data_IF_905586315072
#
_entry.id   IF_905586315072
#
_cell.length_a   1.000
_cell.length_b   1.000
_cell.length_c   1.000
_cell.angle_alpha   90.00
_cell.angle_beta   90.00
_cell.angle_gamma   90.00
#
_symmetry.space_group_name_H-M   'P 1'
#
loop_
_entity.id
_entity.type
_entity.pdbx_description
1 polymer ?
#
# COMPACT_ATOMS: atom_id res chain seq x y z
N UNK A 1 68.42 -19.52 8.29
CA UNK A 1 67.07 -18.74 9.33
C UNK A 1 66.09 -17.64 8.84
N UNK A 2 66.76 -17.40 7.62
CA UNK A 2 65.92 -15.84 7.06
C UNK A 2 64.63 -16.48 6.25
N UNK A 3 65.05 -17.61 5.57
CA UNK A 3 63.92 -18.21 5.08
C UNK A 3 62.33 -18.75 5.43
N UNK A 4 62.79 -19.56 6.49
CA UNK A 4 62.03 -20.04 7.24
C UNK A 4 61.02 -18.99 8.47
N UNK A 5 61.70 -17.93 8.94
CA UNK A 5 61.17 -16.71 9.28
C UNK A 5 60.08 -16.20 8.24
N UNK A 6 60.38 -15.87 7.01
CA UNK A 6 59.24 -15.52 6.39
C UNK A 6 58.61 -16.20 6.09
N UNK A 7 58.29 -17.88 5.78
CA UNK A 7 57.17 -18.38 5.46
C UNK A 7 56.27 -18.09 7.15
N UNK A 8 56.92 -18.30 7.78
CA UNK A 8 55.57 -17.79 9.31
C UNK A 8 55.18 -16.60 9.13
N UNK A 9 55.27 -15.29 8.90
CA UNK A 9 55.60 -14.82 8.80
C UNK A 9 54.28 -14.10 7.42
N UNK A 10 54.33 -15.11 6.67
CA UNK A 10 53.23 -15.22 5.72
C UNK A 10 51.83 -15.85 5.97
N UNK A 11 52.09 -16.81 6.35
CA UNK A 11 51.08 -17.88 6.83
C UNK A 11 49.86 -16.75 7.84
N UNK A 12 50.86 -16.59 8.65
CA UNK A 12 50.01 -15.70 10.33
C UNK A 12 49.48 -14.42 9.27
N UNK A 13 50.14 -13.80 8.20
CA UNK A 13 48.98 -12.94 7.31
C UNK A 13 47.91 -13.51 6.69
N UNK A 14 48.08 -14.64 6.25
CA UNK A 14 46.61 -15.09 5.45
C UNK A 14 45.76 -15.17 6.29
N UNK A 15 46.62 -16.29 7.71
CA UNK A 15 44.98 -16.57 8.58
C UNK A 15 44.58 -15.11 9.00
N UNK A 16 45.14 -14.42 9.56
CA UNK A 16 44.69 -13.07 9.63
C UNK A 16 43.85 -12.39 9.13
N UNK A 17 44.54 -12.45 7.71
CA UNK A 17 43.28 -12.05 6.19
C UNK A 17 42.24 -13.24 5.96
N UNK A 18 42.33 -13.96 6.30
CA UNK A 18 41.15 -14.95 6.34
C UNK A 18 40.18 -14.81 7.29
N UNK A 19 40.87 -14.79 8.68
CA UNK A 19 40.01 -14.51 9.63
C UNK A 19 38.85 -12.91 9.67
N UNK A 20 39.79 -11.77 9.04
CA UNK A 20 39.16 -10.66 9.16
C UNK A 20 38.36 -10.60 8.05
N UNK A 21 38.66 -11.56 6.73
CA UNK A 21 37.32 -11.69 5.51
C UNK A 21 36.01 -12.13 6.45
N UNK A 22 35.92 -13.52 6.90
CA UNK A 22 34.91 -14.33 7.94
C UNK A 22 33.96 -13.28 8.79
N UNK A 23 35.01 -12.41 9.44
CA UNK A 23 34.32 -11.81 10.50
C UNK A 23 34.13 -10.45 9.54
N UNK A 24 34.44 -10.18 8.98
CA UNK A 24 33.57 -8.66 8.08
C UNK A 24 32.51 -9.27 7.35
N UNK A 25 32.63 -10.71 6.29
CA UNK A 25 31.51 -10.98 6.17
C UNK A 25 30.12 -11.36 6.67
N UNK A 26 30.41 -12.14 8.04
CA UNK A 26 29.57 -12.53 8.83
C UNK A 26 28.75 -11.31 9.37
N UNK A 27 29.32 -9.97 10.01
CA UNK A 27 29.05 -8.87 10.41
C UNK A 27 27.99 -8.18 9.37
N UNK A 28 28.76 -8.35 8.00
CA UNK A 28 27.65 -7.84 7.31
C UNK A 28 26.04 -8.46 6.80
N UNK A 29 26.57 -9.81 7.30
CA UNK A 29 24.86 -10.42 6.77
C UNK A 29 23.93 -10.41 8.34
N UNK A 30 24.47 -10.20 9.27
CA UNK A 30 24.44 -10.07 10.48
C UNK A 30 23.67 -8.69 10.81
N UNK A 31 23.86 -7.72 10.30
CA UNK A 31 23.71 -6.40 9.89
C UNK A 31 22.50 -6.26 8.70
N UNK A 32 22.56 -6.95 7.57
CA UNK A 32 21.24 -6.97 6.65
C UNK A 32 20.43 -7.91 7.12
N UNK A 33 20.24 -8.85 7.88
CA UNK A 33 19.23 -9.23 8.58
C UNK A 33 18.71 -8.57 9.56
N UNK A 34 19.27 -7.92 10.68
CA UNK A 34 19.01 -6.99 11.49
C UNK A 34 18.11 -5.98 10.79
N UNK A 35 18.79 -5.44 10.03
CA UNK A 35 17.42 -4.64 8.89
C UNK A 35 16.62 -4.93 8.67
N UNK A 36 16.90 -6.08 7.86
CA UNK A 36 15.20 -6.67 6.97
C UNK A 36 14.21 -6.74 8.10
N UNK A 37 14.78 -7.41 9.45
CA UNK A 37 13.72 -7.58 10.40
C UNK A 37 12.83 -6.40 11.17
N UNK A 38 13.92 -5.07 11.26
CA UNK A 38 13.63 -4.06 11.81
C UNK A 38 12.58 -3.16 10.75
N UNK A 39 12.94 -3.31 9.43
CA UNK A 39 11.64 -2.55 8.29
C UNK A 39 10.77 -3.76 8.31
N UNK A 40 10.58 -5.11 8.40
CA UNK A 40 9.56 -5.80 8.59
C UNK A 40 8.41 -5.22 9.50
N UNK A 41 8.97 -5.07 11.03
CA UNK A 41 8.22 -5.13 12.00
C UNK A 41 7.45 -3.23 11.95
N UNK A 42 8.61 -2.33 11.40
CA UNK A 42 8.21 -0.76 10.80
C UNK A 42 6.79 -1.05 10.18
N UNK A 43 6.98 -1.78 9.21
CA UNK A 43 5.59 -2.61 8.05
C UNK A 43 4.67 -2.74 8.65
N UNK A 44 4.54 -3.98 9.65
CA UNK A 44 3.15 -4.35 10.66
C UNK A 44 2.91 -3.25 11.40
N UNK A 45 3.66 -2.32 11.89
CA UNK A 45 2.95 -1.18 12.57
C UNK A 45 2.52 -0.84 11.72
N UNK A 46 2.81 0.01 11.13
CA UNK A 46 2.02 1.04 9.95
C UNK A 46 0.72 0.43 9.45
N UNK A 47 0.63 -0.82 8.79
CA UNK A 47 -0.39 -1.61 8.83
C UNK A 47 -1.17 -1.75 9.78
N UNK A 48 -0.79 -1.66 11.04
CA UNK A 48 -1.82 -2.19 12.01
C UNK A 48 -2.43 -0.37 12.46
N UNK A 49 -1.49 0.59 11.90
CA UNK A 49 -2.29 1.48 12.62
C UNK A 49 -3.66 2.07 11.49
N UNK A 50 -2.84 2.22 9.91
CA UNK A 50 -4.07 1.95 9.10
C UNK A 50 -5.20 1.37 9.46
N UNK A 51 -5.10 0.04 9.65
CA UNK A 51 -5.73 -1.03 9.90
C UNK A 51 -6.90 -0.64 10.92
N UNK A 52 -6.24 -0.08 11.96
CA UNK A 52 -7.25 0.47 13.13
C UNK A 52 -7.66 1.40 12.70
N UNK A 53 -7.69 2.32 12.13
CA UNK A 53 -8.39 3.56 11.50
C UNK A 53 -9.27 3.24 10.98
N UNK A 54 -9.17 2.86 9.30
CA UNK A 54 -9.97 2.12 8.36
C UNK A 54 -11.05 1.42 9.51
N UNK A 55 -11.00 0.28 9.96
CA UNK A 55 -11.98 -0.28 11.29
C UNK A 55 -13.13 0.43 11.86
N UNK A 56 -12.24 1.91 12.28
CA UNK A 56 -13.45 2.44 12.26
C UNK A 56 -14.20 3.29 11.59
N UNK A 57 -13.86 3.37 10.24
CA UNK A 57 -14.62 4.25 9.27
C UNK A 57 -15.79 3.12 8.98
N UNK A 58 -17.26 4.70 8.68
CA UNK A 58 -18.70 4.26 8.91
C UNK A 58 -19.25 4.38 7.64
N UNK A 59 -18.27 5.10 6.61
CA UNK A 59 -18.77 6.01 5.32
C UNK A 59 -17.13 5.91 4.71
N UNK A 60 -17.36 6.38 3.33
CA UNK A 60 -16.56 6.09 2.15
C UNK A 60 -15.52 7.19 2.46
N UNK A 61 -16.42 8.41 2.43
CA UNK A 61 -15.82 9.67 3.15
C UNK A 61 -14.53 9.75 4.22
N UNK A 62 -14.87 9.05 5.23
CA UNK A 62 -14.15 8.23 6.51
C UNK A 62 -12.97 7.59 6.14
N UNK A 63 -13.27 6.65 5.29
CA UNK A 63 -12.09 6.02 4.66
C UNK A 63 -10.90 7.00 3.31
N UNK A 64 -11.55 7.62 2.87
CA UNK A 64 -10.83 8.86 1.97
C UNK A 64 -10.01 9.56 2.78
N UNK A 65 -10.59 10.12 3.93
CA UNK A 65 -9.48 11.01 4.82
C UNK A 65 -8.68 10.04 5.55
N UNK A 66 -9.02 8.86 6.04
CA UNK A 66 -7.89 8.28 6.68
C UNK A 66 -6.80 7.66 5.43
N UNK A 67 -7.25 7.14 4.46
CA UNK A 67 -6.07 6.75 3.26
C UNK A 67 -5.43 8.03 2.68
N UNK A 68 -6.18 8.82 2.56
CA UNK A 68 -5.09 10.32 1.91
C UNK A 68 -4.18 10.88 2.99
N UNK A 69 -4.72 10.97 4.15
CA UNK A 69 -3.87 11.68 5.89
C UNK A 69 -2.58 10.42 6.12
N UNK A 70 -2.78 9.21 5.74
CA UNK A 70 -1.74 8.31 5.86
C UNK A 70 -0.86 7.88 4.51
N UNK A 71 -1.57 8.39 3.64
CA UNK A 71 -0.46 8.17 1.97
C UNK A 71 0.44 9.71 2.48
N UNK A 72 -0.49 10.42 2.70
CA UNK A 72 0.54 11.97 3.27
C UNK A 72 1.91 11.85 3.98
N UNK A 73 1.34 11.38 5.27
CA UNK A 73 2.41 10.92 6.46
C UNK A 73 3.44 10.12 6.00
N UNK A 74 3.29 9.37 5.34
CA UNK A 74 3.77 7.97 5.16
C UNK A 74 5.10 8.13 4.22
N UNK A 75 4.46 9.15 2.99
CA UNK A 75 5.45 8.77 1.69
C UNK A 75 5.24 10.41 0.94
N UNK A 76 4.38 11.30 1.94
CA UNK A 76 4.47 12.82 1.40
C UNK A 76 3.77 12.91 -0.58
N UNK A 77 2.58 11.57 -0.60
CA UNK A 77 2.14 10.99 -1.78
C UNK A 77 0.43 12.03 -1.16
N UNK A 78 0.21 12.85 -2.59
CA UNK A 78 -1.10 13.22 -3.01
C UNK A 78 -1.72 12.04 -2.93
N UNK A 79 -3.02 11.20 -2.14
CA UNK A 79 -3.74 10.26 -2.85
C UNK A 79 -5.14 10.68 -3.30
N UNK A 80 -5.87 9.95 -3.91
CA UNK A 80 -7.34 10.56 -4.92
C UNK A 80 -7.49 8.85 -4.70
N UNK A 81 -9.07 8.92 -4.20
CA UNK A 81 -9.90 7.99 -4.38
C UNK A 81 -11.04 7.92 -5.51
N UNK A 82 -11.32 7.05 -5.64
CA UNK A 82 -12.11 6.61 -6.72
C UNK A 82 -13.00 5.07 -6.23
N UNK A 83 -13.93 5.26 -6.02
CA UNK A 83 -15.18 4.10 -5.72
C UNK A 83 -16.21 3.77 -6.90
N UNK A 84 -15.95 2.53 -7.07
CA UNK A 84 -16.99 1.97 -8.38
C UNK A 84 -18.60 1.65 -7.54
N UNK A 85 -19.42 2.66 -8.26
CA UNK A 85 -21.19 2.35 -7.77
C UNK A 85 -21.97 3.22 -8.98
N UNK A 86 -22.67 2.17 -9.76
CA UNK A 86 -22.19 1.20 -11.13
C UNK A 86 -20.74 1.86 -11.89
N UNK A 87 -20.46 2.90 -11.82
CA UNK A 87 -19.30 4.12 -12.66
C UNK A 87 -17.94 4.31 -11.53
N UNK A 88 -17.14 4.84 -11.82
CA UNK A 88 -15.74 5.61 -11.06
C UNK A 88 -16.39 6.53 -10.43
N UNK A 89 -16.63 6.55 -9.50
CA UNK A 89 -16.63 7.75 -8.28
C UNK A 89 -15.96 8.74 -8.08
N UNK A 90 -15.42 9.70 -7.71
CA UNK A 90 -14.11 10.27 -7.24
C UNK A 90 -14.94 10.74 -6.01
N UNK A 91 -13.82 10.42 -4.81
CA UNK A 91 -14.78 10.84 -3.56
C UNK A 91 -13.72 11.81 -2.73
N UNK A 92 -12.75 11.77 -3.50
CA UNK A 92 -11.25 12.45 -2.62
C UNK A 92 -11.69 13.98 -2.73
N UNK A 93 -12.19 15.63 -1.85
CA UNK A 93 -12.59 16.72 -2.30
C UNK A 93 -11.31 17.40 -3.38
N UNK A 94 -10.18 16.99 -3.46
CA UNK A 94 -8.86 18.00 -3.42
C UNK A 94 -8.84 17.97 -5.29
N UNK A 95 -8.53 19.03 -5.63
CA UNK A 95 -8.81 19.95 -6.63
C UNK A 95 -8.12 19.89 -8.25
N UNK A 96 -6.99 18.60 -8.44
CA UNK A 96 -6.91 19.05 -9.49
C UNK A 96 -6.85 17.09 -9.86
N UNK A 97 -7.81 16.50 -9.87
CA UNK A 97 -8.21 15.40 -10.81
C UNK A 97 -8.07 15.34 -12.61
N UNK A 98 -6.74 15.69 -13.51
CA UNK A 98 -7.15 15.74 -14.66
C UNK A 98 -7.89 14.83 -15.41
N UNK A 99 -8.57 14.94 -16.89
CA UNK A 99 -9.57 14.29 -17.33
C UNK A 99 -8.49 12.43 -17.74
N UNK A 100 -7.08 12.81 -17.77
CA UNK A 100 -6.38 11.48 -17.63
C UNK A 100 -6.71 10.65 -16.27
N UNK A 101 -6.66 11.01 -15.15
CA UNK A 101 -6.45 10.50 -14.00
C UNK A 101 -7.82 9.52 -14.39
N UNK A 102 -8.96 9.93 -14.76
CA UNK A 102 -10.61 9.76 -14.63
C UNK A 102 -10.61 8.52 -15.87
N UNK A 103 -10.09 8.68 -16.58
CA UNK A 103 -9.56 7.76 -18.20
C UNK A 103 -9.24 6.76 -17.92
N UNK A 104 -7.46 7.07 -16.82
CA UNK A 104 -6.90 5.85 -16.43
C UNK A 104 -7.69 4.88 -15.05
N UNK A 105 -8.28 5.42 -14.61
CA UNK A 105 -9.32 5.01 -13.69
C UNK A 105 -9.92 4.09 -14.06
N UNK A 106 -10.67 4.68 -15.01
CA UNK A 106 -12.24 3.97 -15.96
C UNK A 106 -11.13 2.66 -16.79
N UNK A 107 -10.21 3.00 -17.68
CA UNK A 107 -9.60 1.67 -18.26
C UNK A 107 -8.58 0.73 -17.30
N UNK A 108 -8.43 0.98 -16.27
CA UNK A 108 -8.06 0.13 -15.24
C UNK A 108 -8.89 -0.79 -14.70
N UNK A 109 -10.33 -0.17 -14.05
CA UNK A 109 -11.01 -0.96 -13.99
C UNK A 109 -11.82 -1.88 -14.34
N UNK A 110 -12.07 -1.43 -16.02
CA UNK A 110 -12.30 -2.40 -17.08
C UNK A 110 -11.98 -3.32 -17.57
N UNK A 111 -10.21 -3.22 -17.71
CA UNK A 111 -9.32 -4.11 -17.98
C UNK A 111 -9.00 -5.12 -16.54
N UNK A 112 -9.04 -5.00 -15.49
CA UNK A 112 -9.08 -5.69 -14.26
C UNK A 112 -7.81 -5.63 -13.97
N UNK A 113 -6.82 -4.62 -14.13
CA UNK A 113 -5.22 -4.52 -14.00
C UNK A 113 -5.50 -3.99 -12.41
N UNK A 114 -4.63 -4.62 -11.47
CA UNK A 114 -4.10 -4.17 -10.46
C UNK A 114 -3.19 -2.93 -10.28
N UNK A 115 -2.67 -2.54 -11.32
CA UNK A 115 -1.52 -1.60 -11.25
C UNK A 115 -1.46 -0.66 -12.93
N UNK A 116 -1.78 0.11 -12.79
CA UNK A 116 -1.02 1.43 -14.07
C UNK A 116 -0.50 2.46 -13.87
N UNK A 117 0.74 2.71 -14.40
CA UNK A 117 1.92 3.75 -14.14
C UNK A 117 1.68 4.84 -15.31
N UNK A 118 0.69 6.22 -14.58
CA UNK A 118 0.54 7.36 -15.52
C UNK A 118 2.13 7.64 -15.67
N UNK A 119 2.42 7.95 -16.88
CA UNK A 119 3.80 8.44 -17.53
C UNK A 119 3.61 10.05 -17.09
N UNK A 120 4.77 10.05 -16.86
CA UNK A 120 5.60 11.35 -16.97
C UNK A 120 5.30 12.18 -15.62
N UNK A 121 4.59 11.94 -14.67
CA UNK A 121 4.25 12.66 -13.41
C UNK A 121 4.80 11.90 -12.16
N UNK A 122 5.09 10.52 -12.36
CA UNK A 122 5.46 9.52 -11.36
C UNK A 122 4.54 9.35 -10.41
N UNK A 123 2.96 9.30 -10.87
CA UNK A 123 1.96 9.50 -10.64
C UNK A 123 1.61 7.72 -10.58
N UNK A 124 1.06 6.43 -10.06
CA UNK A 124 -0.02 6.06 -11.02
C UNK A 124 -1.02 5.79 -9.93
N UNK A 125 -1.96 4.34 -10.82
CA UNK A 125 -3.30 4.44 -10.22
C UNK A 125 -3.10 2.45 -9.98
N UNK A 126 -4.03 2.34 -8.45
CA UNK A 126 -3.74 1.26 -8.22
C UNK A 126 -5.09 0.47 -7.82
N UNK A 127 -5.84 -0.71 -8.08
CA UNK A 127 -6.84 -1.21 -7.85
C UNK A 127 -7.28 -1.22 -6.08
N UNK A 128 -8.38 -1.19 -5.83
CA UNK A 128 -8.89 -1.56 -4.17
C UNK A 128 -9.32 -2.46 -4.67
N UNK A 129 -8.59 -3.55 -4.43
CA UNK A 129 -8.95 -4.94 -4.53
C UNK A 129 -9.47 -5.77 -2.91
N UNK A 130 -10.69 -6.43 -2.80
CA UNK A 130 -11.82 -7.10 -1.86
C UNK A 130 -11.51 -7.87 -2.24
N UNK A 131 -12.21 -8.83 -0.90
CA UNK A 131 -12.32 -10.30 -1.21
C UNK A 131 -13.20 -10.34 -2.52
N UNK A 132 -14.41 -10.18 -2.21
CA UNK A 132 -15.39 -10.42 -3.49
C UNK A 132 -15.17 -9.78 -4.86
N UNK A 133 -14.54 -8.50 -4.57
CA UNK A 133 -14.70 -7.98 -5.95
C UNK A 133 -13.70 -6.14 -5.93
N UNK A 134 -13.33 -5.71 -7.42
CA UNK A 134 -12.56 -4.42 -7.32
C UNK A 134 -13.53 -3.19 -6.61
N UNK A 135 -13.45 -2.66 -5.65
CA UNK A 135 -14.36 -1.85 -4.85
C UNK A 135 -13.88 -0.64 -5.91
N UNK A 136 -12.53 0.18 -6.04
CA UNK A 136 -12.42 1.13 -6.60
C UNK A 136 -11.04 1.15 -7.23
N UNK A 137 -10.44 2.43 -7.19
CA UNK A 137 -8.79 2.80 -7.35
C UNK A 137 -8.36 3.61 -6.84
N UNK A 138 -7.28 4.08 -6.54
CA UNK A 138 -7.06 4.77 -5.84
C UNK A 138 -5.83 5.43 -6.68
N UNK A 139 -5.47 6.71 -6.60
CA UNK A 139 -4.47 7.41 -7.78
C UNK A 139 -3.55 7.98 -6.45
N UNK A 140 -2.19 8.08 -6.69
CA UNK A 140 -1.09 7.97 -6.56
C UNK A 140 0.43 9.07 -7.04
N UNK A 141 0.07 10.04 -6.55
CA UNK A 141 0.65 11.19 -7.27
C UNK A 141 1.95 11.90 -6.02
N UNK A 142 3.20 11.64 -6.49
CA UNK A 142 4.36 12.61 -5.50
C UNK A 142 4.60 13.84 -6.22
N UNK A 143 4.68 15.21 -5.47
CA UNK A 143 5.29 16.26 -5.52
C UNK A 143 6.59 16.37 -6.44
N UNK A 144 7.45 15.62 -6.44
CA UNK A 144 8.64 15.15 -6.83
C UNK A 144 8.56 13.98 -7.81
N UNK A 145 9.15 14.08 -8.70
CA UNK A 145 9.26 13.06 -9.73
C UNK A 145 10.25 11.63 -9.19
N UNK A 146 9.62 11.45 -8.41
CA UNK A 146 10.59 10.20 -7.30
C UNK A 146 10.44 9.14 -7.87
N UNK A 147 10.76 7.87 -8.16
CA UNK A 147 10.77 6.64 -8.60
C UNK A 147 10.58 5.75 -6.75
N UNK A 148 9.34 5.33 -6.88
CA UNK A 148 8.72 4.53 -5.66
C UNK A 148 9.77 3.19 -5.39
N UNK A 149 10.31 3.41 -3.90
CA UNK A 149 11.42 2.38 -3.81
C UNK A 149 10.52 0.84 -3.51
N UNK A 150 10.98 -0.16 -3.83
CA UNK A 150 10.28 -1.73 -3.30
C UNK A 150 9.28 -1.49 -1.83
N UNK A 151 10.02 -1.22 -0.89
CA UNK A 151 9.20 -0.98 0.72
C UNK A 151 7.94 0.00 -0.03
N UNK A 152 8.12 1.26 -0.65
CA UNK A 152 6.83 1.92 -0.41
C UNK A 152 6.24 1.11 -1.51
N UNK A 153 5.91 0.83 -2.27
CA UNK A 153 5.35 -0.34 -3.27
C UNK A 153 4.44 -1.47 -2.12
N UNK A 154 5.45 -2.24 -1.75
CA UNK A 154 4.48 -3.10 -0.70
C UNK A 154 3.96 -2.41 0.22
N UNK A 155 4.04 -1.81 0.92
CA UNK A 155 3.52 -0.67 1.96
C UNK A 155 1.96 -0.53 1.32
N UNK A 156 2.01 0.52 0.31
CA UNK A 156 0.93 1.08 -0.71
C UNK A 156 0.07 -0.39 -1.34
N UNK A 157 0.30 -1.20 -1.97
CA UNK A 157 -0.57 -2.75 -2.04
C UNK A 157 -1.13 -3.21 -0.95
N UNK A 158 -0.12 -3.19 0.27
CA UNK A 158 -1.21 -3.95 1.47
C UNK A 158 -1.86 -2.49 1.99
N UNK A 159 -1.98 -1.55 1.40
CA UNK A 159 -2.73 -0.26 2.34
C UNK A 159 -3.86 -0.18 1.31
N UNK A 160 -3.66 -0.50 -0.18
CA UNK A 160 -4.64 -1.09 -0.67
C UNK A 160 -5.68 -1.78 -0.76
N UNK A 161 -5.76 -3.40 -0.28
CA UNK A 161 -6.10 -3.92 0.02
C UNK A 161 -6.96 -3.95 1.36
N UNK A 162 -6.32 -3.36 2.34
CA UNK A 162 -7.18 -2.84 3.55
C UNK A 162 -8.26 -2.02 3.23
N UNK A 163 -7.74 -0.43 2.24
CA UNK A 163 -8.79 -0.03 1.73
C UNK A 163 -10.34 -0.61 0.90
N UNK A 164 -9.59 -1.36 -0.19
CA UNK A 164 -10.84 -2.25 -0.60
C UNK A 164 -11.45 -2.70 0.18
N UNK A 165 -11.34 -3.90 1.17
CA UNK A 165 -11.72 -4.55 2.28
C UNK A 165 -13.05 -3.03 3.07
N UNK A 166 -12.21 -2.65 3.71
CA UNK A 166 -13.08 -1.29 4.51
C UNK A 166 -14.12 -0.59 3.43
N UNK A 167 -13.99 -0.64 1.95
CA UNK A 167 -15.08 0.02 0.85
C UNK A 167 -16.10 -0.91 1.03
N UNK A 168 -15.67 -2.40 1.04
CA UNK A 168 -16.99 -3.69 0.34
C UNK A 168 -17.17 -4.10 1.87
N UNK A 169 -17.08 -3.64 2.86
CA UNK A 169 -17.61 -4.01 4.10
C UNK A 169 -18.77 -2.83 4.57
N UNK A 170 -18.28 -1.58 4.29
CA UNK A 170 -19.29 0.06 4.02
C UNK A 170 -20.32 -0.66 3.18
N UNK A 171 -20.16 -1.05 1.98
CA UNK A 171 -20.78 -1.56 0.86
C UNK A 171 -21.97 -2.43 1.56
N UNK A 172 -21.57 -3.84 2.27
CA UNK A 172 -22.59 -4.58 2.41
C UNK A 172 -23.20 -3.92 3.42
N UNK A 173 -23.05 -3.37 4.59
CA UNK A 173 -23.57 -2.65 5.38
C UNK A 173 -24.99 -1.59 5.01
N UNK A 174 -24.54 -1.15 3.46
CA UNK A 174 -25.70 0.02 2.66
C UNK A 174 -26.42 -0.42 2.19
N UNK A 175 -25.88 -2.08 1.42
CA UNK A 175 -27.18 -2.69 0.87
C UNK A 175 -28.22 -3.80 1.93
N UNK A 176 -27.26 -4.33 2.93
CA UNK A 176 -28.20 -4.89 4.03
C UNK A 176 -29.00 -3.65 4.69
N UNK A 177 -28.93 -2.37 4.68
CA UNK A 177 -29.73 -1.62 5.52
C UNK A 177 -30.67 -1.15 4.47
N UNK A 178 -30.73 -0.71 2.83
CA UNK A 178 -31.53 -0.66 2.38
C UNK A 178 -32.70 -1.84 1.65
N UNK A 179 -32.33 -3.04 1.99
CA UNK A 179 -33.01 -4.42 1.51
C UNK A 179 -33.61 -4.14 2.88
N UNK A 180 -33.61 -3.64 3.99
CA UNK A 180 -34.30 -4.26 5.60
C UNK A 180 -35.46 -2.64 5.92
N UNK A 181 -34.69 -2.13 4.59
CA UNK A 181 -36.08 -0.75 4.99
C UNK A 181 -37.39 -1.11 3.84
N UNK A 182 -36.42 -1.57 2.37
CA UNK A 182 -37.55 -1.98 1.41
C UNK A 182 -38.27 -3.09 2.19
N UNK A 183 -38.53 -3.93 3.36
CA UNK A 183 -38.92 -5.42 3.72
C UNK A 183 -40.16 -4.44 4.55
N UNK A 184 -39.99 -3.65 5.69
CA UNK A 184 -40.33 -3.05 6.41
C UNK A 184 -41.50 -2.12 5.35
N UNK A 185 -41.09 -1.56 4.48
CA UNK A 185 -42.32 -0.79 3.70
C UNK A 185 -43.36 -1.55 3.28
N UNK A 186 -42.98 -3.33 2.44
CA UNK A 186 -43.94 -4.22 1.94
C UNK A 186 -44.71 -4.83 3.44
N UNK A 187 -43.91 -4.47 4.48
CA UNK A 187 -44.94 -5.35 5.41
C UNK A 187 -45.83 -4.15 6.18
N UNK A 188 -45.25 -2.53 5.61
CA UNK A 188 -46.76 -1.64 6.22
C UNK A 188 -47.42 -1.57 5.26
N UNK A 189 -47.35 -1.93 4.00
CA UNK A 189 -48.50 -1.90 2.36
C UNK A 189 -49.15 -2.74 2.28
N UNK A 190 -48.59 -3.66 3.09
CA UNK A 190 -49.87 -5.27 2.89
C UNK A 190 -50.90 -5.62 4.42
N UNK A 191 -50.63 -4.37 5.54
CA UNK A 191 -51.42 -4.11 6.46
C UNK A 191 -52.48 -3.01 6.73
N UNK A 192 -52.20 -2.44 5.30
CA UNK A 192 -53.63 -1.22 4.76
C UNK A 192 -54.03 -2.19 3.98
#
# INVERSE_FOLDING_TARGET
>A
PAAVANERLVFTLVVMLMVGLIVGHLTSTLRAQARAAFEGEQLVRRLYDISRELGKALTVQQVDEVARGFMHGQMGAVATLWVRNPSPVRVSPSAVAGPLEAQAVEVMLHAGQERMDLRDDGAFVIALQAPMSIRGAMVLQRPAASSWSPGERRLIDACAALIGSALERIHYIEVARDSAVEIEGERLRNVL
#
